data_IF_868409394974
#
_entry.id   IF_868409394974
#
_cell.length_a   1.000
_cell.length_b   1.000
_cell.length_c   1.000
_cell.angle_alpha   90.00
_cell.angle_beta   90.00
_cell.angle_gamma   90.00
#
_symmetry.space_group_name_H-M   'P 1'
#
loop_
_entity.id
_entity.type
_entity.pdbx_description
1 polymer ?
#
# COMPACT_ATOMS: atom_id res chain seq x y z
N UNK A 1 -35.11 10.86 -2.59
CA UNK A 1 -35.51 9.89 -3.17
C UNK A 1 -35.61 9.08 -4.62
N UNK A 2 -35.88 9.96 -5.81
CA UNK A 2 -35.79 9.61 -7.09
C UNK A 2 -34.65 9.20 -7.41
N UNK A 3 -33.68 9.55 -7.17
CA UNK A 3 -31.83 9.11 -7.21
C UNK A 3 -32.01 7.33 -6.40
N UNK A 4 -32.73 7.41 -5.11
CA UNK A 4 -32.37 6.08 -4.94
C UNK A 4 -32.96 4.71 -5.41
N UNK A 5 -34.65 5.04 -5.83
CA UNK A 5 -35.47 4.34 -6.73
C UNK A 5 -34.40 4.07 -8.13
N UNK A 6 -33.74 5.18 -9.07
CA UNK A 6 -33.09 5.21 -9.94
C UNK A 6 -31.99 3.89 -9.73
N UNK A 7 -30.93 3.90 -8.36
CA UNK A 7 -30.08 2.96 -8.28
C UNK A 7 -31.15 1.78 -8.25
N UNK A 8 -32.03 1.66 -7.66
CA UNK A 8 -32.67 0.54 -7.49
C UNK A 8 -32.92 -0.06 -8.83
N UNK A 9 -33.65 0.42 -10.23
CA UNK A 9 -33.80 0.52 -11.19
C UNK A 9 -32.91 -0.28 -12.08
N UNK A 10 -31.73 0.60 -11.47
CA UNK A 10 -29.99 0.06 -11.85
C UNK A 10 -29.61 -1.73 -11.74
N UNK A 11 -30.31 -1.82 -10.35
CA UNK A 11 -29.88 -2.90 -9.95
C UNK A 11 -31.04 -4.29 -10.43
N UNK A 12 -31.54 -3.65 -10.92
CA UNK A 12 -33.06 -4.75 -11.22
C UNK A 12 -33.35 -4.51 -12.65
N UNK A 13 -32.53 -3.61 -13.20
CA UNK A 13 -33.15 -4.03 -14.64
C UNK A 13 -34.37 -2.70 -15.49
N UNK A 14 -34.79 -2.35 -13.95
CA UNK A 14 -36.36 -1.40 -14.62
C UNK A 14 -35.73 -0.40 -15.86
N UNK A 15 -35.89 -0.47 -16.51
CA UNK A 15 -35.33 0.16 -17.51
C UNK A 15 -36.42 1.61 -18.21
N UNK A 16 -37.27 1.19 -18.57
CA UNK A 16 -38.82 1.61 -18.52
C UNK A 16 -38.67 3.25 -17.94
N UNK A 17 -39.17 2.23 -16.17
CA UNK A 17 -39.57 3.35 -15.10
C UNK A 17 -38.43 4.19 -14.44
N UNK A 18 -36.76 3.57 -14.66
CA UNK A 18 -35.44 4.74 -14.51
C UNK A 18 -35.85 5.68 -15.72
N UNK A 19 -36.31 5.41 -16.86
CA UNK A 19 -36.29 6.73 -17.71
C UNK A 19 -37.31 7.63 -17.69
N UNK A 20 -38.21 7.15 -17.00
CA UNK A 20 -39.42 8.20 -16.24
C UNK A 20 -39.41 8.62 -15.05
N UNK A 21 -37.90 8.44 -14.25
CA UNK A 21 -38.02 9.50 -13.16
C UNK A 21 -36.83 10.85 -13.53
N UNK A 22 -36.81 10.65 -14.73
CA UNK A 22 -36.09 12.16 -15.67
C UNK A 22 -35.22 12.60 -14.20
N UNK A 23 -34.25 11.73 -13.64
CA UNK A 23 -32.94 12.18 -13.40
C UNK A 23 -31.90 12.65 -13.66
N UNK A 24 -31.02 13.38 -12.93
CA UNK A 24 -29.69 13.84 -13.61
C UNK A 24 -29.20 12.35 -14.07
N UNK A 25 -28.32 12.79 -14.75
CA UNK A 25 -27.18 11.33 -15.45
C UNK A 25 -25.96 11.78 -14.42
N UNK A 26 -26.26 10.14 -13.18
CA UNK A 26 -25.66 10.11 -11.86
C UNK A 26 -24.81 8.97 -12.12
N UNK A 27 -23.60 9.31 -11.70
CA UNK A 27 -22.78 8.10 -11.58
C UNK A 27 -22.49 6.92 -10.95
N UNK A 28 -23.24 7.02 -9.68
CA UNK A 28 -23.37 5.73 -8.48
C UNK A 28 -24.45 4.82 -9.37
N UNK A 29 -25.41 5.29 -10.22
CA UNK A 29 -26.18 4.54 -11.11
C UNK A 29 -26.03 4.11 -12.20
N UNK A 30 -24.53 4.75 -12.91
CA UNK A 30 -24.02 3.97 -13.80
C UNK A 30 -22.79 2.98 -13.22
N UNK A 31 -22.46 2.94 -12.22
CA UNK A 31 -21.58 2.37 -11.79
C UNK A 31 -22.63 0.91 -11.52
N UNK A 32 -23.34 1.21 -10.26
CA UNK A 32 -24.54 -0.05 -10.67
C UNK A 32 -24.99 -0.56 -11.63
N UNK A 33 -25.63 0.15 -12.49
CA UNK A 33 -25.90 -0.45 -13.78
C UNK A 33 -25.00 -2.10 -14.74
N UNK A 34 -23.80 -0.84 -14.39
CA UNK A 34 -22.42 -1.53 -15.22
C UNK A 34 -22.33 -2.93 -14.35
N UNK A 35 -22.30 -2.79 -13.18
CA UNK A 35 -22.12 -4.19 -12.12
C UNK A 35 -23.18 -4.91 -12.04
N UNK A 36 -24.26 -4.32 -12.43
CA UNK A 36 -25.61 -5.50 -12.03
C UNK A 36 -25.81 -5.86 -13.85
N UNK A 37 -24.64 -5.30 -14.76
CA UNK A 37 -25.25 -5.79 -16.31
C UNK A 37 -26.37 -5.44 -17.55
N UNK A 38 -26.95 -3.98 -16.35
CA UNK A 38 -27.98 -3.76 -16.88
C UNK A 38 -27.62 -2.60 -18.35
N UNK A 39 -26.74 -2.70 -19.14
CA UNK A 39 -26.13 -1.77 -19.92
C UNK A 39 -26.83 -0.64 -20.72
N UNK A 40 -28.09 -0.95 -21.28
CA UNK A 40 -29.23 0.15 -21.21
C UNK A 40 -29.23 1.49 -20.54
N UNK A 41 -29.44 1.18 -19.59
CA UNK A 41 -29.44 2.30 -18.31
C UNK A 41 -27.67 2.83 -17.88
N UNK A 42 -26.93 2.12 -18.33
CA UNK A 42 -25.15 2.76 -17.77
C UNK A 42 -25.21 3.00 -19.48
N UNK A 43 -25.10 2.74 -20.54
CA UNK A 43 -24.93 3.97 -21.70
C UNK A 43 -26.00 4.89 -22.12
N UNK A 44 -26.93 5.51 -21.24
CA UNK A 44 -27.81 6.08 -21.62
C UNK A 44 -27.37 7.45 -20.77
N UNK A 45 -26.68 7.05 -19.25
CA UNK A 45 -25.82 7.64 -18.62
C UNK A 45 -25.00 7.95 -19.01
N UNK A 46 -23.92 7.44 -19.42
CA UNK A 46 -22.45 7.82 -20.36
C UNK A 46 -22.70 8.40 -21.37
N UNK A 47 -23.51 8.36 -22.20
CA UNK A 47 -24.01 9.02 -23.37
C UNK A 47 -24.69 10.72 -22.91
N UNK A 48 -24.38 11.33 -22.00
CA UNK A 48 -24.37 12.68 -21.56
C UNK A 48 -22.71 13.58 -21.59
N UNK A 49 -22.62 14.39 -21.84
CA UNK A 49 -21.78 14.84 -21.62
C UNK A 49 -21.17 15.03 -20.58
N UNK A 50 -22.19 15.41 -19.72
CA UNK A 50 -21.71 15.88 -18.44
C UNK A 50 -22.43 14.48 -17.19
N UNK A 51 -21.69 14.30 -16.25
CA UNK A 51 -22.63 13.03 -15.01
C UNK A 51 -22.09 13.81 -13.89
N UNK A 52 -22.81 13.59 -12.78
CA UNK A 52 -23.05 14.38 -12.00
C UNK A 52 -22.89 13.00 -10.19
N UNK A 53 -22.04 13.64 -9.10
CA UNK A 53 -22.42 12.60 -8.24
C UNK A 53 -23.39 13.23 -7.08
N UNK A 54 -24.52 12.52 -7.12
CA UNK A 54 -25.82 12.92 -6.42
C UNK A 54 -25.57 12.18 -4.96
N UNK A 55 -25.64 11.15 -5.27
CA UNK A 55 -25.25 9.72 -3.89
C UNK A 55 -23.94 10.17 -3.47
N UNK A 56 -24.12 9.84 -1.61
CA UNK A 56 -22.77 9.64 -1.10
C UNK A 56 -23.09 8.48 -0.39
N UNK A 57 -22.55 7.23 -0.91
CA UNK A 57 -22.16 5.45 -0.16
C UNK A 57 -21.74 5.99 1.00
N UNK A 58 -20.66 6.72 1.08
CA UNK A 58 -20.11 6.87 2.54
C UNK A 58 -20.70 7.46 3.70
N UNK A 59 -21.51 7.79 3.80
CA UNK A 59 -22.10 8.78 4.31
C UNK A 59 -23.84 8.35 4.17
N UNK A 60 -24.08 7.89 3.43
CA UNK A 60 -25.95 7.49 2.80
C UNK A 60 -26.64 8.64 2.73
N UNK A 61 -25.83 9.45 2.22
CA UNK A 61 -26.40 10.79 2.25
C UNK A 61 -26.76 11.02 0.45
N UNK A 62 -27.69 12.25 0.63
CA UNK A 62 -28.32 12.80 -0.81
C UNK A 62 -27.20 14.28 -0.81
N UNK A 63 -26.75 14.70 -2.29
CA UNK A 63 -26.74 16.18 -2.68
C UNK A 63 -27.94 16.78 -3.69
N UNK A 64 -29.07 16.97 -3.46
CA UNK A 64 -30.01 17.51 -3.67
C UNK A 64 -29.73 18.62 -4.61
N UNK A 65 -28.99 19.61 -3.72
CA UNK A 65 -29.14 21.33 -4.00
C UNK A 65 -28.31 21.58 -4.82
N UNK A 66 -27.04 21.21 -4.60
CA UNK A 66 -26.01 22.08 -5.51
C UNK A 66 -24.67 20.05 -6.33
N UNK A 67 -25.44 19.71 -7.30
CA UNK A 67 -24.88 18.36 -8.07
C UNK A 67 -23.13 18.56 -8.08
N UNK A 68 -22.64 17.79 -7.98
CA UNK A 68 -21.62 18.18 -8.59
C UNK A 68 -21.06 17.46 -9.90
N UNK A 69 -20.47 18.19 -10.67
CA UNK A 69 -19.87 17.18 -12.01
C UNK A 69 -18.86 16.12 -11.49
N UNK A 70 -18.79 15.18 -12.02
CA UNK A 70 -18.14 13.77 -11.77
C UNK A 70 -17.63 13.16 -12.41
N UNK A 71 -17.09 12.25 -12.24
CA UNK A 71 -16.28 11.07 -13.78
C UNK A 71 -16.47 9.66 -12.20
N UNK A 72 -16.99 8.45 -13.22
CA UNK A 72 -17.06 7.32 -12.25
C UNK A 72 -15.90 7.55 -11.65
N UNK A 73 -15.53 6.78 -10.86
CA UNK A 73 -14.73 6.58 -10.20
C UNK A 73 -14.38 5.37 -8.77
N UNK A 74 -15.27 4.48 -9.10
CA UNK A 74 -15.93 3.30 -8.41
C UNK A 74 -15.88 3.67 -6.95
N UNK A 75 -16.66 4.76 -6.34
CA UNK A 75 -17.27 5.02 -5.05
C UNK A 75 -18.46 4.38 -4.96
N UNK A 76 -19.29 3.70 -5.94
CA UNK A 76 -20.24 3.17 -5.38
C UNK A 76 -20.26 1.72 -4.61
N UNK A 77 -20.91 1.52 -3.48
CA UNK A 77 -21.10 0.45 -2.63
C UNK A 77 -22.27 -0.55 -3.67
N UNK A 78 -21.61 -0.95 -5.03
CA UNK A 78 -22.25 -1.70 -5.89
C UNK A 78 -22.76 -3.54 -5.61
N UNK A 79 -23.52 -3.75 -5.95
CA UNK A 79 -24.38 -5.20 -5.96
C UNK A 79 -23.31 -6.39 -5.27
N UNK A 80 -22.58 -6.66 -5.73
CA UNK A 80 -21.55 -7.40 -5.64
C UNK A 80 -20.61 -7.68 -3.85
N UNK A 81 -20.53 -5.92 -3.62
CA UNK A 81 -19.98 -5.68 -2.56
C UNK A 81 -21.28 -6.29 -1.24
N UNK A 82 -22.35 -5.65 -1.46
CA UNK A 82 -23.01 -6.36 -0.59
C UNK A 82 -23.58 -7.53 -0.64
N UNK A 83 -23.08 -8.04 -1.02
CA UNK A 83 -23.20 -10.43 -1.23
C UNK A 83 -22.57 -10.77 -0.46
N UNK A 84 -21.32 -9.52 -0.01
CA UNK A 84 -20.16 -10.27 0.58
C UNK A 84 -20.54 -10.09 2.16
N UNK A 85 -20.28 -11.36 2.44
CA UNK A 85 -20.77 -11.79 4.16
C UNK A 85 -19.52 -11.91 5.10
N UNK A 86 -19.76 -11.18 6.64
CA UNK A 86 -18.47 -11.43 7.41
C UNK A 86 -19.29 -11.94 8.59
N UNK A 87 -18.51 -13.05 9.43
CA UNK A 87 -19.08 -13.45 10.51
C UNK A 87 -18.35 -12.69 11.58
N UNK A 88 -19.65 -12.46 12.61
CA UNK A 88 -19.04 -12.17 13.78
C UNK A 88 -17.73 -12.83 14.57
N UNK A 89 -16.79 -12.32 14.64
CA UNK A 89 -15.72 -12.97 15.53
C UNK A 89 -15.88 -13.22 16.83
N UNK A 90 -15.79 -13.75 17.87
CA UNK A 90 -15.75 -13.98 19.26
C UNK A 90 -14.21 -13.58 19.53
N UNK A 91 -14.33 -12.45 20.29
CA UNK A 91 -13.14 -11.66 21.09
C UNK A 91 -12.36 -12.84 21.74
N UNK A 92 -11.17 -13.08 21.53
CA UNK A 92 -10.42 -14.13 21.77
C UNK A 92 -10.49 -14.20 22.98
N UNK A 93 -10.38 -15.52 23.86
CA UNK A 93 -9.99 -16.02 24.85
C UNK A 93 -8.73 -15.62 25.69
N UNK A 94 -8.41 -15.08 26.70
CA UNK A 94 -6.84 -14.10 26.89
C UNK A 94 -5.50 -15.11 26.75
N UNK A 95 -6.13 -16.77 26.75
CA UNK A 95 -4.79 -16.82 26.12
C UNK A 95 -4.29 -16.77 24.97
N UNK A 96 -4.73 -16.54 23.85
CA UNK A 96 -3.97 -16.86 22.38
C UNK A 96 -4.22 -15.35 21.92
N UNK A 97 -3.79 -14.40 22.80
CA UNK A 97 -3.22 -13.23 22.83
C UNK A 97 -1.54 -12.55 22.26
N UNK A 98 -1.19 -13.76 22.64
CA UNK A 98 0.64 -13.77 21.98
C UNK A 98 0.57 -13.71 20.52
N UNK A 99 0.23 -13.72 19.86
CA UNK A 99 0.03 -13.66 18.29
C UNK A 99 -0.40 -12.26 17.38
N UNK A 100 -0.88 -11.62 18.23
CA UNK A 100 -1.85 -10.67 17.78
C UNK A 100 -1.06 -9.08 18.17
N UNK A 101 -1.48 -7.84 17.01
CA UNK A 101 -0.87 -6.81 17.27
C UNK A 101 -2.07 -5.84 18.03
N UNK A 102 -1.62 -5.19 18.76
CA UNK A 102 -2.56 -4.23 20.00
C UNK A 102 -3.44 -4.00 19.16
N UNK A 103 -3.54 -3.33 17.72
CA UNK A 103 -4.60 -2.80 16.80
C UNK A 103 -5.70 -4.00 16.58
N UNK A 104 -5.72 -5.28 16.99
CA UNK A 104 -6.96 -6.38 17.03
C UNK A 104 -7.53 -6.41 18.34
N UNK A 105 -7.04 -5.91 19.36
CA UNK A 105 -7.81 -5.73 20.97
C UNK A 105 -9.26 -4.55 20.62
N UNK A 106 -9.19 -4.17 19.75
CA UNK A 106 -10.01 -2.59 20.10
C UNK A 106 -11.13 -3.15 18.33
N UNK A 107 -10.71 -4.61 18.08
CA UNK A 107 -12.07 -4.88 17.33
C UNK A 107 -13.72 -5.15 17.85
N UNK A 108 -14.73 -4.54 17.05
CA UNK A 108 -15.93 -4.66 17.42
C UNK A 108 -16.64 -6.16 17.28
N UNK A 109 -15.44 -7.01 17.31
CA UNK A 109 -16.04 -8.23 16.55
C UNK A 109 -16.23 -7.97 15.58
N UNK A 110 -15.79 -7.57 14.71
CA UNK A 110 -15.93 -7.37 12.97
C UNK A 110 -14.88 -6.28 12.47
N UNK A 111 -14.82 -6.52 10.77
CA UNK A 111 -14.19 -5.61 10.19
C UNK A 111 -15.34 -5.08 9.94
N UNK A 112 -14.97 -3.14 10.03
CA UNK A 112 -15.77 -2.26 9.64
C UNK A 112 -15.48 -1.90 8.03
N UNK A 113 -16.76 -2.08 7.50
CA UNK A 113 -16.86 -2.09 6.36
C UNK A 113 -16.37 -0.46 5.74
N UNK A 114 -16.13 -0.84 4.60
CA UNK A 114 -16.09 0.97 3.79
C UNK A 114 -17.21 1.31 3.43
N UNK A 115 -18.21 0.90 3.41
CA UNK A 115 -19.64 0.93 2.77
C UNK A 115 -21.01 0.39 3.99
N UNK A 116 -21.04 1.22 4.59
CA UNK A 116 -22.69 0.10 5.44
C UNK A 116 -23.71 0.75 4.99
N UNK A 117 -24.27 0.11 3.41
CA UNK A 117 -25.39 1.13 3.19
C UNK A 117 -26.30 -0.17 3.85
N UNK A 118 -26.20 -1.25 4.41
CA UNK A 118 -27.78 -1.93 4.81
C UNK A 118 -27.69 -1.68 6.09
N UNK A 119 -26.88 -0.97 7.29
CA UNK A 119 -26.67 -0.25 8.88
C UNK A 119 -26.17 -1.93 9.31
N UNK A 120 -25.76 -2.81 9.15
CA UNK A 120 -25.68 -4.18 9.50
C UNK A 120 -23.75 -4.68 9.46
N UNK A 121 -23.30 -3.82 8.82
CA UNK A 121 -21.65 -4.19 8.48
C UNK A 121 -21.54 -5.58 7.87
N UNK A 122 -22.39 -5.66 7.01
CA UNK A 122 -22.55 -6.81 6.40
C UNK A 122 -22.56 -8.07 7.37
N UNK A 123 -23.00 -8.32 8.44
CA UNK A 123 -23.11 -9.00 9.17
C UNK A 123 -23.67 -10.39 9.20
N UNK A 124 -23.26 -11.55 9.21
CA UNK A 124 -24.03 -12.74 9.29
C UNK A 124 -23.35 -14.42 10.02
N UNK A 125 -24.34 -15.29 10.39
CA UNK A 125 -24.14 -16.42 11.10
C UNK A 125 -23.15 -17.14 10.61
N UNK A 126 -22.77 -17.30 9.44
CA UNK A 126 -21.79 -18.29 9.06
C UNK A 126 -20.59 -17.18 8.64
N UNK A 127 -20.75 -16.20 7.57
CA UNK A 127 -20.15 -15.14 6.83
C UNK A 127 -19.51 -15.96 5.52
N UNK A 128 -19.31 -15.42 4.44
CA UNK A 128 -18.82 -16.19 3.21
C UNK A 128 -17.23 -16.39 3.29
N UNK A 129 -17.01 -17.81 2.72
CA UNK A 129 -15.21 -18.33 2.57
C UNK A 129 -14.81 -17.65 1.35
N UNK A 130 -13.42 -16.97 1.69
CA UNK A 130 -12.72 -16.32 1.12
C UNK A 130 -12.83 -16.87 -0.46
N UNK A 131 -12.98 -18.10 -0.81
CA UNK A 131 -13.14 -18.02 -2.32
C UNK A 131 -14.02 -18.09 -2.79
N UNK A 132 -15.03 -18.05 -2.65
CA UNK A 132 -16.53 -17.64 -3.02
C UNK A 132 -16.40 -16.12 -2.63
N UNK A 133 -16.66 -15.41 -1.80
CA UNK A 133 -15.90 -13.92 -2.31
C UNK A 133 -15.36 -13.11 -3.55
N UNK A 134 -14.02 -14.59 -3.69
CA UNK A 134 -13.61 -14.24 -4.97
C UNK A 134 -14.07 -13.99 -6.44
N UNK A 135 -15.03 -14.48 -6.34
CA UNK A 135 -15.89 -15.15 -7.36
C UNK A 135 -16.64 -13.99 -7.39
N UNK A 136 -16.92 -13.69 -6.78
CA UNK A 136 -18.01 -12.06 -6.65
C UNK A 136 -16.90 -11.05 -7.28
N UNK A 137 -15.96 -10.99 -7.01
CA UNK A 137 -15.06 -9.66 -6.81
C UNK A 137 -15.25 -9.42 -8.65
N UNK A 138 -14.89 -7.94 -9.19
CA UNK A 138 -15.27 -7.85 -10.89
C UNK A 138 -13.98 -8.62 -11.60
N UNK A 139 -14.49 -8.88 -12.20
CA UNK A 139 -12.63 -9.39 -13.42
C UNK A 139 -12.98 -8.12 -13.96
N UNK A 140 -11.63 -7.07 -13.87
CA UNK A 140 -11.20 -6.13 -14.69
C UNK A 140 -9.43 -6.66 -15.11
N UNK A 141 -9.28 -5.88 -15.87
CA UNK A 141 -7.95 -5.64 -16.35
C UNK A 141 -7.38 -4.43 -15.34
N UNK A 142 -6.74 -5.33 -13.72
CA UNK A 142 -6.82 -4.17 -12.84
C UNK A 142 -5.14 -3.69 -13.38
N UNK A 143 -4.36 -4.79 -13.95
CA UNK A 143 -3.09 -4.35 -14.81
C UNK A 143 -2.56 -3.65 -15.24
N UNK A 144 -3.20 -3.41 -16.82
CA UNK A 144 -3.65 -2.05 -17.61
C UNK A 144 -3.76 -0.61 -16.61
N UNK A 145 -5.13 -0.74 -15.62
CA UNK A 145 -5.22 -0.02 -14.98
C UNK A 145 -3.98 0.82 -13.75
N UNK A 146 -3.36 -0.31 -13.32
CA UNK A 146 -1.89 0.34 -12.76
C UNK A 146 -0.83 0.44 -13.51
N UNK A 147 -0.25 0.28 -14.80
CA UNK A 147 0.67 0.49 -15.64
C UNK A 147 0.00 1.89 -16.44
N UNK A 148 -1.05 2.14 -17.08
CA UNK A 148 -1.67 2.86 -17.52
C UNK A 148 -2.23 4.39 -16.80
N UNK A 149 -2.18 5.68 -17.51
CA UNK A 149 -3.05 6.53 -17.00
C UNK A 149 -4.40 6.50 -16.51
N UNK A 150 -4.94 6.21 -15.61
CA UNK A 150 -6.52 6.00 -15.26
C UNK A 150 -7.04 7.03 -15.91
N UNK A 151 -7.68 6.09 -16.77
CA UNK A 151 -9.24 6.75 -17.58
C UNK A 151 -10.06 7.47 -16.63
N UNK A 152 -10.38 8.75 -17.54
CA UNK A 152 -11.47 9.70 -16.96
C UNK A 152 -12.79 9.07 -16.17
N UNK A 153 -12.98 8.63 -16.82
CA UNK A 153 -14.30 7.54 -16.38
C UNK A 153 -13.77 6.10 -15.49
N UNK A 154 -13.57 5.36 -14.60
CA UNK A 154 -12.64 4.56 -14.00
C UNK A 154 -13.97 3.19 -14.12
N UNK A 155 -13.27 1.99 -15.04
CA UNK A 155 -14.24 0.70 -14.57
C UNK A 155 -14.50 -0.01 -13.49
N UNK A 156 -15.46 -0.71 -13.64
CA UNK A 156 -15.75 -1.47 -12.40
C UNK A 156 -13.83 -2.15 -11.98
N UNK A 157 -13.54 -2.21 -10.92
CA UNK A 157 -12.36 -2.74 -10.58
C UNK A 157 -12.04 -2.68 -9.00
N UNK A 158 -11.12 -3.59 -8.55
CA UNK A 158 -10.35 -3.47 -7.39
C UNK A 158 -9.85 -2.16 -7.10
N UNK A 159 -10.46 -1.19 -6.39
CA UNK A 159 -10.02 0.06 -6.08
C UNK A 159 -8.83 0.56 -5.02
N UNK A 160 -9.60 -0.91 -3.99
CA UNK A 160 -8.97 -1.01 -2.95
C UNK A 160 -6.85 -0.98 -3.34
N UNK A 161 -6.94 -2.17 -4.02
CA UNK A 161 -5.20 -2.22 -4.60
C UNK A 161 -4.79 -1.09 -5.51
N UNK A 162 -5.67 -0.40 -6.53
CA UNK A 162 -5.55 0.60 -7.28
C UNK A 162 -4.82 2.08 -6.09
N UNK A 163 -5.70 2.05 -4.74
CA UNK A 163 -5.18 2.73 -4.10
C UNK A 163 -3.47 2.66 -2.91
N UNK A 164 -3.72 1.38 -3.08
CA UNK A 164 -2.41 0.65 -2.14
C UNK A 164 -1.43 0.99 -2.98
N UNK A 165 -1.39 0.76 -4.16
CA UNK A 165 -0.34 1.18 -5.22
C UNK A 165 -0.01 2.35 -5.27
N UNK A 166 -1.10 3.44 -5.36
CA UNK A 166 -0.87 4.69 -5.81
C UNK A 166 -0.02 5.32 -4.43
N UNK A 167 -0.14 4.91 -2.94
CA UNK A 167 0.31 5.35 -1.70
C UNK A 167 1.90 4.64 -2.16
N UNK A 168 1.85 3.30 -2.18
CA UNK A 168 3.15 2.40 -2.54
C UNK A 168 4.28 3.16 -3.31
N UNK A 169 4.01 3.72 -4.56
CA UNK A 169 4.38 4.39 -5.39
C UNK A 169 4.81 6.30 -4.92
N UNK A 170 4.08 6.35 -3.83
CA UNK A 170 4.36 7.62 -3.18
C UNK A 170 3.32 8.14 -5.22
N UNK A 171 2.50 7.93 -5.42
CA UNK A 171 2.10 9.23 -6.94
C UNK A 171 0.62 9.54 -6.29
N UNK A 172 1.16 11.15 -5.73
CA UNK A 172 0.13 12.16 -5.32
C UNK A 172 -0.98 11.92 -6.20
N UNK A 173 -0.87 12.03 -7.34
CA UNK A 173 -2.02 12.25 -8.43
C UNK A 173 -3.25 10.98 -8.40
N UNK A 174 -2.54 10.02 -8.22
CA UNK A 174 -3.44 8.86 -8.41
C UNK A 174 -3.90 8.55 -7.04
N UNK A 175 -3.12 9.22 -6.07
CA UNK A 175 -3.68 8.77 -4.64
C UNK A 175 -4.74 9.37 -4.18
N UNK A 176 -4.44 10.88 -4.88
CA UNK A 176 -5.45 11.90 -4.27
C UNK A 176 -7.13 11.70 -5.29
N UNK A 177 -6.96 10.84 -6.49
CA UNK A 177 -8.04 10.05 -7.13
C UNK A 177 -8.67 9.40 -6.49
N UNK A 178 -7.90 8.59 -5.96
CA UNK A 178 -8.35 7.06 -5.41
C UNK A 178 -8.76 7.45 -3.99
N UNK A 179 -8.13 7.72 -3.37
CA UNK A 179 -8.50 7.68 -1.56
C UNK A 179 -9.89 7.94 -1.36
N UNK A 180 -10.15 6.89 -0.23
CA UNK A 180 -11.48 7.06 0.53
C UNK A 180 -11.17 7.85 1.16
N UNK A 181 -12.64 8.31 1.96
CA UNK A 181 -12.63 8.90 3.69
C UNK A 181 -12.38 7.76 5.05
N UNK A 182 -12.22 6.80 4.53
CA UNK A 182 -11.66 5.61 5.65
C UNK A 182 -10.40 5.46 4.82
N UNK A 183 -9.66 4.48 5.82
CA UNK A 183 -8.39 3.61 4.87
C UNK A 183 -8.40 2.25 4.57
N UNK A 184 -8.25 1.74 4.00
CA UNK A 184 -8.50 0.54 3.43
C UNK A 184 -7.27 -0.27 4.16
N UNK A 185 -7.42 -1.54 3.77
CA UNK A 185 -6.82 -2.55 4.43
C UNK A 185 -5.37 -2.31 3.79
N UNK A 186 -3.76 -2.62 4.62
CA UNK A 186 -2.82 -2.17 3.95
C UNK A 186 -2.49 -0.42 3.70
N UNK A 187 -3.36 0.24 3.68
CA UNK A 187 -3.21 1.40 3.27
C UNK A 187 -1.97 2.62 3.83
N UNK A 188 -1.80 1.97 5.13
CA UNK A 188 -1.12 3.23 6.06
C UNK A 188 0.33 2.27 5.83
N UNK A 189 0.59 1.24 5.40
CA UNK A 189 1.99 0.37 5.25
C UNK A 189 2.13 1.25 3.96
N UNK A 190 1.62 0.89 3.02
CA UNK A 190 1.79 1.68 1.48
C UNK A 190 2.64 3.14 1.79
N UNK A 191 1.12 3.58 2.36
CA UNK A 191 1.94 5.19 2.55
C UNK A 191 2.83 5.94 3.09
N UNK A 192 3.31 4.73 4.35
CA UNK A 192 4.48 4.99 4.97
C UNK A 192 5.58 4.43 3.78
N UNK A 193 5.69 3.40 3.49
CA UNK A 193 6.77 3.24 2.02
C UNK A 193 6.70 4.23 1.54
N UNK A 194 5.67 4.65 0.91
CA UNK A 194 5.40 5.88 -0.25
C UNK A 194 5.98 7.05 0.34
N UNK A 195 5.74 8.06 1.52
CA UNK A 195 6.68 8.49 2.08
C UNK A 195 7.79 8.59 2.33
N UNK A 196 8.74 7.33 2.94
CA UNK A 196 10.02 7.13 2.91
C UNK A 196 10.89 7.24 1.85
N UNK A 197 9.83 6.60 0.25
CA UNK A 197 10.45 6.73 -0.99
C UNK A 197 10.29 7.81 -2.06
N UNK A 198 9.18 8.55 -1.64
CA UNK A 198 9.37 9.39 -2.76
C UNK A 198 9.12 11.30 -1.93
N UNK A 199 10.01 12.01 -1.97
CA UNK A 199 10.08 13.48 -1.51
C UNK A 199 8.55 14.09 -1.09
N UNK A 200 8.10 14.30 -2.65
CA UNK A 200 6.93 15.11 -3.00
C UNK A 200 5.94 14.72 -2.30
N UNK A 201 5.74 13.48 -2.22
CA UNK A 201 5.07 12.77 -1.66
C UNK A 201 5.00 12.73 0.01
N UNK A 202 6.02 12.73 0.32
CA UNK A 202 6.25 13.20 2.13
C UNK A 202 5.66 14.65 1.95
N UNK A 203 6.13 15.39 1.14
CA UNK A 203 5.57 16.98 1.44
C UNK A 203 4.38 17.43 1.30
N UNK A 204 4.02 16.70 0.62
CA UNK A 204 2.40 16.69 0.45
C UNK A 204 1.41 16.34 1.70
N UNK A 205 1.71 15.06 2.37
CA UNK A 205 1.03 14.55 3.26
C UNK A 205 1.47 14.90 3.89
N UNK A 206 2.82 16.01 4.82
CA UNK A 206 3.09 16.70 5.91
C UNK A 206 1.88 17.86 5.56
N UNK A 207 0.99 18.33 4.91
CA UNK A 207 0.45 19.04 4.62
C UNK A 207 -1.23 19.12 4.85
N UNK A 208 -1.50 17.36 5.01
CA UNK A 208 -2.99 16.82 4.58
C UNK A 208 -3.11 17.15 6.21
N UNK A 209 -4.58 17.38 6.25
CA UNK A 209 -5.60 17.82 7.62
C UNK A 209 -6.38 16.15 8.11
N UNK A 210 -6.39 15.44 7.13
CA UNK A 210 -6.91 13.98 7.41
C UNK A 210 -6.08 13.55 9.16
N UNK A 211 -6.43 12.63 9.90
CA UNK A 211 -5.97 12.56 11.44
C UNK A 211 -4.58 11.85 10.77
N UNK A 212 -4.18 11.94 11.22
CA UNK A 212 -1.88 11.78 10.79
C UNK A 212 -2.09 10.35 11.74
N UNK A 213 -2.70 9.20 11.23
CA UNK A 213 -1.79 8.39 11.78
C UNK A 213 -0.11 8.17 12.50
N UNK A 214 0.02 8.01 13.73
CA UNK A 214 1.44 8.30 14.31
C UNK A 214 2.36 7.82 13.44
N UNK A 215 2.23 6.48 12.75
CA UNK A 215 3.15 5.60 11.93
C UNK A 215 3.51 6.46 10.53
N UNK A 216 2.45 6.98 10.37
CA UNK A 216 2.51 8.46 8.70
C UNK A 216 3.46 9.49 9.51
N UNK A 217 3.63 10.00 10.33
CA UNK A 217 4.18 11.31 10.78
C UNK A 217 5.48 10.77 11.06
N UNK A 218 5.64 9.55 11.93
CA UNK A 218 6.95 9.10 11.90
C UNK A 218 7.76 9.11 10.55
N UNK A 219 7.25 8.06 9.37
CA UNK A 219 7.80 8.38 8.22
C UNK A 219 7.84 9.49 7.79
N UNK A 220 7.33 10.71 7.63
CA UNK A 220 7.51 11.90 7.20
C UNK A 220 8.47 12.75 7.80
N UNK A 221 8.98 12.36 9.57
CA UNK A 221 9.69 12.83 9.94
C UNK A 221 11.15 12.49 9.57
N UNK A 222 11.10 11.21 9.21
CA UNK A 222 11.82 10.73 8.87
C UNK A 222 12.91 11.44 7.86
N UNK A 223 11.97 11.16 6.71
CA UNK A 223 11.72 11.45 5.39
C UNK A 223 12.65 12.79 5.51
N UNK A 224 12.05 13.86 6.14
CA UNK A 224 12.53 15.07 6.10
C UNK A 224 13.99 15.53 7.15
N UNK A 225 14.34 14.49 8.03
CA UNK A 225 15.55 14.20 8.38
C UNK A 225 16.49 13.62 7.65
N UNK A 226 16.43 12.77 6.72
CA UNK A 226 17.04 11.91 5.66
C UNK A 226 17.44 13.22 4.30
N UNK A 227 16.55 13.74 4.27
CA UNK A 227 16.77 14.80 3.17
C UNK A 227 17.87 16.73 4.37
N UNK A 228 17.95 15.79 5.09
CA UNK A 228 18.89 17.22 5.81
C UNK A 228 17.83 18.36 6.08
N UNK A 229 16.86 17.99 6.38
CA UNK A 229 16.04 19.34 6.77
C UNK A 229 15.29 18.68 8.79
N UNK A 230 15.78 19.75 9.34
CA UNK A 230 15.96 19.61 10.74
C UNK A 230 14.70 20.58 11.53
N UNK A 231 13.89 21.63 10.81
CA UNK A 231 12.99 22.57 11.51
C UNK A 231 12.80 22.19 12.19
N UNK A 232 11.48 20.64 12.15
CA UNK A 232 10.24 20.16 13.05
C UNK A 232 11.22 19.43 13.72
N UNK A 233 12.27 18.94 14.00
CA UNK A 233 12.54 18.27 15.32
C UNK A 233 12.18 19.00 16.78
N UNK A 234 12.26 20.13 16.65
CA UNK A 234 11.75 20.82 17.92
C UNK A 234 10.62 20.76 18.64
N UNK A 235 9.46 20.57 17.24
CA UNK A 235 8.28 21.09 17.41
C UNK A 235 7.92 20.03 18.70
N UNK A 236 6.68 20.19 19.33
CA UNK A 236 6.14 19.28 20.58
C UNK A 236 5.64 18.26 19.80
N UNK A 237 5.17 18.80 18.75
CA UNK A 237 4.19 17.18 17.70
C UNK A 237 5.00 16.47 17.18
N UNK A 238 6.34 16.69 17.45
CA UNK A 238 7.37 15.79 16.93
C UNK A 238 7.07 14.46 17.51
N UNK A 239 6.64 13.47 16.56
CA UNK A 239 6.99 11.83 16.83
C UNK A 239 8.09 11.36 16.46
N UNK A 240 9.78 11.01 17.21
CA UNK A 240 11.18 10.30 16.68
C UNK A 240 10.76 9.46 15.89
N UNK A 241 11.51 9.06 14.89
CA UNK A 241 11.34 8.16 13.57
C UNK A 241 12.44 7.58 14.10
N UNK A 242 12.49 5.97 14.38
CA UNK A 242 13.30 5.02 14.62
C UNK A 242 14.17 4.57 13.24
N UNK A 243 13.75 5.04 11.91
CA UNK A 243 14.49 4.12 10.90
C UNK A 243 14.81 5.95 10.21
N UNK A 244 15.96 6.11 10.13
CA UNK A 244 16.34 7.39 9.83
C UNK A 244 17.46 7.42 8.52
N UNK A 245 17.92 6.47 8.22
CA UNK A 245 19.22 5.55 6.96
C UNK A 245 18.79 5.34 6.12
N UNK A 246 17.38 4.71 5.73
CA UNK A 246 17.10 4.39 4.57
C UNK A 246 15.41 5.00 3.65
N UNK A 247 15.43 4.78 2.86
CA UNK A 247 16.11 4.30 1.48
C UNK A 247 17.15 5.36 1.05
N UNK A 248 17.51 6.46 1.92
CA UNK A 248 18.46 7.46 1.51
C UNK A 248 18.71 8.11 2.76
N UNK A 249 19.95 8.44 3.02
CA UNK A 249 20.71 9.44 4.35
C UNK A 249 20.93 10.66 4.65
N UNK A 250 21.12 10.89 5.92
CA UNK A 250 21.28 12.48 6.02
C UNK A 250 22.66 12.62 6.17
N UNK A 251 23.29 13.61 5.94
CA UNK A 251 24.80 14.17 5.56
C UNK A 251 25.28 13.73 7.30
N UNK A 252 26.01 13.63 7.82
CA UNK A 252 26.86 13.95 8.94
C UNK A 252 27.08 14.83 9.54
N UNK A 253 27.03 15.77 9.38
CA UNK A 253 26.62 17.72 9.96
C UNK A 253 25.14 17.70 10.12
N UNK A 254 24.03 16.90 9.28
CA UNK A 254 22.81 16.82 9.95
C UNK A 254 22.71 16.21 11.16
N UNK A 255 23.45 14.67 11.15
CA UNK A 255 23.14 14.09 12.07
C UNK A 255 23.55 14.16 13.52
N UNK A 256 25.13 15.19 13.37
CA UNK A 256 25.60 16.16 14.32
C UNK A 256 24.73 17.37 15.44
N UNK A 257 23.84 17.65 14.55
CA UNK A 257 23.03 18.94 14.79
C UNK A 257 21.85 18.18 15.01
N UNK A 258 20.89 17.35 14.69
CA UNK A 258 20.20 16.57 15.38
C UNK A 258 20.40 15.83 16.51
N UNK A 259 21.41 15.54 17.18
CA UNK A 259 22.07 14.62 18.21
C UNK A 259 22.17 16.03 18.97
N UNK A 260 22.35 16.97 19.27
CA UNK A 260 22.58 18.51 19.79
C UNK A 260 20.67 18.67 20.22
N UNK A 261 20.19 19.00 18.89
CA UNK A 261 18.54 18.90 19.19
C UNK A 261 17.44 17.95 20.13
N UNK A 262 18.21 16.76 19.60
CA UNK A 262 17.27 15.41 20.07
C UNK A 262 18.51 14.64 20.51
N UNK A 263 19.17 14.35 21.50
CA UNK A 263 19.94 13.50 22.37
C UNK A 263 19.17 12.20 22.62
N UNK A 264 18.01 11.94 22.93
CA UNK A 264 16.70 10.94 22.77
C UNK A 264 17.24 10.50 21.50
N UNK A 265 17.21 10.19 20.08
CA UNK A 265 17.90 9.63 18.86
C UNK A 265 19.12 9.63 18.50
N UNK A 266 19.80 9.85 19.82
CA UNK A 266 21.28 9.14 19.83
C UNK A 266 21.39 7.75 19.15
N UNK A 267 20.54 6.27 19.53
CA UNK A 267 20.64 4.96 19.05
C UNK A 267 20.44 5.25 17.41
N UNK A 268 19.14 5.68 17.04
CA UNK A 268 18.66 5.85 15.72
C UNK A 268 20.04 5.98 14.78
N UNK A 269 20.54 7.56 15.01
CA UNK A 269 22.03 8.09 14.39
C UNK A 269 22.92 7.35 14.50
N UNK A 270 23.69 6.75 15.44
CA UNK A 270 24.84 5.45 15.63
C UNK A 270 24.35 4.49 14.59
N UNK A 271 22.87 4.10 14.93
CA UNK A 271 22.52 2.66 14.28
C UNK A 271 22.77 3.43 12.46
N UNK A 272 22.48 4.52 12.23
CA UNK A 272 22.67 5.09 10.87
C UNK A 272 24.06 5.19 10.03
N UNK A 273 24.88 5.54 11.44
CA UNK A 273 26.75 5.45 11.28
C UNK A 273 26.93 4.48 10.70
N UNK A 274 26.55 3.04 11.12
CA UNK A 274 27.01 1.97 11.66
C UNK A 274 26.58 1.41 9.97
N UNK A 275 25.57 1.54 9.27
CA UNK A 275 24.69 1.26 8.09
C UNK A 275 25.47 1.93 7.07
N UNK A 276 26.28 3.06 6.99
CA UNK A 276 26.32 4.17 6.23
C UNK A 276 27.66 3.77 5.68
N UNK A 277 28.32 2.93 7.09
CA UNK A 277 29.69 2.84 6.99
C UNK A 277 30.74 1.99 5.94
N UNK A 278 29.77 1.18 5.02
CA UNK A 278 30.18 0.08 4.16
C UNK A 278 30.52 0.89 2.82
N UNK A 279 29.94 2.03 2.62
CA UNK A 279 30.21 2.78 1.30
C UNK A 279 30.08 4.45 1.33
N UNK A 280 30.44 5.04 2.69
CA UNK A 280 30.23 6.62 2.54
C UNK A 280 30.96 7.03 3.57
N UNK A 281 31.98 7.66 3.09
CA UNK A 281 33.13 8.73 4.04
C UNK A 281 32.09 9.74 5.23
N UNK A 282 32.95 9.25 6.35
CA UNK A 282 32.55 10.81 7.94
C UNK A 282 31.73 10.15 8.92
N UNK A 283 31.30 9.04 8.03
CA UNK A 283 30.19 8.29 9.21
C UNK A 283 30.87 7.39 10.63
N UNK A 284 32.02 6.97 10.19
CA UNK A 284 33.05 6.44 11.31
C UNK A 284 33.44 7.58 12.35
N UNK A 285 34.06 8.77 11.72
CA UNK A 285 34.25 9.89 12.58
C UNK A 285 32.70 10.25 13.42
N UNK A 286 31.88 10.40 12.88
CA UNK A 286 30.46 10.74 13.42
C UNK A 286 29.80 9.80 14.71
N UNK A 287 30.37 8.57 14.26
CA UNK A 287 30.08 7.26 15.67
C UNK A 287 31.14 7.49 16.37
N UNK A 288 32.12 8.09 16.22
CA UNK A 288 33.02 8.03 17.60
C UNK A 288 33.12 9.37 18.13
N UNK A 289 32.58 10.16 17.53
CA UNK A 289 32.28 11.53 18.17
C UNK A 289 30.96 11.60 18.86
N UNK A 290 29.78 10.41 18.88
CA UNK A 290 28.95 10.35 19.42
C UNK A 290 28.56 9.23 20.29
N UNK A 291 29.24 7.85 20.29
CA UNK A 291 29.17 6.68 21.23
C UNK A 291 28.68 6.88 22.24
N UNK A 292 30.10 7.96 23.22
CA UNK A 292 30.01 7.94 24.53
C UNK A 292 28.94 8.32 24.86
N UNK A 293 28.14 9.84 24.49
CA UNK A 293 26.80 10.43 24.94
C UNK A 293 25.82 8.69 24.61
N UNK A 294 25.59 8.14 23.91
CA UNK A 294 24.60 7.15 24.35
C UNK A 294 24.43 6.06 24.85
N UNK A 295 23.00 5.51 25.26
CA UNK A 295 23.38 4.35 25.83
C UNK A 295 22.99 3.11 25.15
N UNK A 296 24.16 2.27 25.12
CA UNK A 296 23.78 1.37 23.88
C UNK A 296 22.83 -0.05 24.21
N UNK A 297 21.68 0.04 22.83
CA UNK A 297 21.00 -1.21 23.15
C UNK A 297 21.30 -2.29 22.17
N UNK A 298 20.24 -3.43 22.26
CA UNK A 298 20.53 -4.82 21.96
C UNK A 298 20.45 -4.48 20.06
N UNK A 299 19.17 -3.97 19.81
CA UNK A 299 19.51 -3.94 18.14
C UNK A 299 20.69 -3.12 18.06
N UNK A 300 21.31 -2.22 18.86
CA UNK A 300 22.43 -0.98 17.56
C UNK A 300 23.82 -2.11 17.73
N UNK A 301 24.18 -3.34 18.93
CA UNK A 301 24.91 -4.35 19.16
C UNK A 301 24.68 -5.49 17.89
N UNK A 302 23.17 -5.31 17.40
CA UNK A 302 23.27 -6.34 16.34
C UNK A 302 23.67 -6.12 14.90
N UNK A 303 23.43 -4.77 15.10
CA UNK A 303 23.60 -3.67 13.94
C UNK A 303 24.81 -3.70 13.54
N UNK A 304 26.05 -3.81 14.84
CA UNK A 304 27.42 -3.60 14.18
C UNK A 304 27.66 -5.23 14.51
N UNK A 305 27.50 -6.14 14.79
CA UNK A 305 27.60 -7.63 14.69
C UNK A 305 27.43 -7.99 13.07
N UNK A 306 26.35 -7.96 12.12
CA UNK A 306 26.09 -7.46 10.92
C UNK A 306 26.85 -6.88 10.01
N UNK A 307 26.85 -5.39 10.58
CA UNK A 307 27.98 -4.95 9.56
C UNK A 307 29.27 -5.61 9.27
N UNK A 308 29.62 -6.68 9.90
CA UNK A 308 31.32 -7.25 9.93
C UNK A 308 31.96 -6.29 10.21
N UNK A 309 32.05 -5.25 10.53
CA UNK A 309 33.21 -4.29 11.14
C UNK A 309 33.82 -4.43 12.27
N UNK A 310 34.91 -4.34 13.01
CA UNK A 310 35.17 -4.76 14.13
C UNK A 310 35.23 -3.47 14.94
N UNK A 311 35.17 -2.20 14.35
CA UNK A 311 35.40 -1.00 14.72
C UNK A 311 34.25 -0.92 15.61
N UNK A 312 32.55 -0.25 15.52
CA UNK A 312 31.57 -0.44 15.35
C UNK A 312 31.16 -1.29 16.99
N UNK A 313 31.62 -2.22 16.88
CA UNK A 313 31.33 -3.27 17.41
C UNK A 313 32.32 -3.51 18.76
N UNK A 314 33.50 -3.16 18.80
CA UNK A 314 34.52 -2.82 19.93
C UNK A 314 34.29 -1.64 20.52
N UNK A 315 33.47 -0.65 20.02
CA UNK A 315 33.48 0.84 20.64
C UNK A 315 32.16 0.92 21.66
N UNK A 316 31.18 0.01 20.48
CA UNK A 316 30.21 0.16 21.67
C UNK A 316 30.09 -1.02 22.43
N UNK A 317 31.29 -2.35 23.02
CA UNK A 317 31.40 -3.25 23.63
C UNK A 317 32.14 -2.43 24.92
N UNK A 318 33.39 -0.98 24.69
CA UNK A 318 33.60 -0.44 25.76
C UNK A 318 32.84 0.39 26.18
N UNK A 319 31.80 1.01 25.51
CA UNK A 319 30.82 1.66 25.67
C UNK A 319 29.89 1.09 27.09
N UNK A 320 29.67 -0.34 26.34
CA UNK A 320 28.88 -1.14 27.46
C UNK A 320 29.18 -1.52 28.95
N UNK A 321 30.35 -1.70 28.96
CA UNK A 321 31.54 -1.75 30.34
C UNK A 321 31.71 -0.54 31.00
N UNK A 322 31.87 0.68 30.28
CA UNK A 322 31.75 1.45 30.92
C UNK A 322 30.71 2.45 32.07
N UNK A 323 29.24 1.98 31.10
CA UNK A 323 28.09 2.28 31.88
C UNK A 323 27.54 1.29 32.85
N UNK A 324 28.43 0.15 32.88
CA UNK A 324 28.06 -1.09 33.52
C UNK A 324 26.68 -1.82 33.38
N UNK A 325 26.28 -1.58 32.44
CA UNK A 325 25.29 -2.32 31.68
C UNK A 325 25.81 -4.01 31.50
N UNK A 326 24.84 -5.11 32.82
CA UNK A 326 24.59 -5.89 32.12
C UNK A 326 23.85 -6.91 31.53
N UNK A 327 22.86 -5.98 31.59
CA UNK A 327 21.58 -6.64 30.89
C UNK A 327 21.16 -5.60 29.58
N UNK A 328 21.60 -5.46 28.61
CA UNK A 328 20.90 -4.71 27.46
C UNK A 328 19.22 -4.40 27.21
N UNK A 329 19.05 -3.43 27.01
CA UNK A 329 17.73 -2.72 27.00
C UNK A 329 16.94 -3.90 25.75
N UNK A 330 16.13 -4.85 25.82
CA UNK A 330 16.02 -5.48 24.88
C UNK A 330 14.58 -4.28 23.81
N UNK A 331 14.68 -4.03 22.62
CA UNK A 331 14.52 -3.40 21.59
C UNK A 331 12.70 -4.22 21.52
N UNK A 332 11.60 -3.16 20.88
CA UNK A 332 10.98 -4.26 19.90
C UNK A 332 11.43 -5.27 19.09
N UNK A 333 11.10 -6.19 19.06
CA UNK A 333 11.56 -7.68 18.02
C UNK A 333 11.76 -7.27 16.68
N UNK A 334 11.06 -5.93 15.97
CA UNK A 334 11.23 -5.37 14.59
C UNK A 334 12.62 -4.70 14.41
N UNK A 335 13.10 -3.98 15.56
CA UNK A 335 14.09 -3.45 15.81
C UNK A 335 15.70 -4.11 15.25
N UNK A 336 15.70 -4.92 15.92
CA UNK A 336 16.67 -6.08 15.09
C UNK A 336 16.99 -6.13 13.43
N UNK A 337 15.84 -6.09 12.79
CA UNK A 337 15.97 -6.22 11.55
C UNK A 337 16.75 -4.82 10.78
N UNK A 338 18.20 -5.20 10.20
CA UNK A 338 19.05 -4.64 9.94
C UNK A 338 18.57 -4.44 8.24
N UNK A 339 18.58 -3.62 7.36
CA UNK A 339 18.72 -3.32 6.12
C UNK A 339 20.23 -3.21 5.90
N UNK A 340 21.06 -3.59 5.73
CA UNK A 340 22.40 -3.45 4.88
C UNK A 340 22.29 -4.11 3.71
N UNK A 341 20.97 -4.67 3.10
CA UNK A 341 21.44 -5.38 1.98
C UNK A 341 19.60 -4.51 1.04
N UNK A 342 20.57 -5.07 -0.34
CA UNK A 342 19.30 -4.71 -1.43
C UNK A 342 18.28 -5.14 -1.02
N UNK A 343 16.80 -4.34 -1.60
CA UNK A 343 15.72 -5.48 -1.18
C UNK A 343 15.43 -6.30 -2.54
N UNK A 344 15.44 -7.80 -1.88
CA UNK A 344 15.15 -8.79 -3.15
C UNK A 344 13.90 -8.18 -4.10
N UNK A 345 14.39 -8.36 -5.37
CA UNK A 345 13.01 -8.36 -5.98
C UNK A 345 12.00 -9.86 -6.02
N UNK A 346 10.65 -9.88 -6.43
CA UNK A 346 10.08 -11.32 -6.53
C UNK A 346 10.54 -11.94 -7.72
N UNK A 347 10.40 -13.03 -7.46
CA UNK A 347 10.33 -14.10 -8.78
C UNK A 347 9.07 -14.86 -8.54
N UNK A 348 8.04 -14.65 -8.01
CA UNK A 348 7.08 -15.51 -7.63
C UNK A 348 5.73 -14.63 -8.68
N UNK A 349 5.65 -15.73 -9.81
CA UNK A 349 4.32 -15.28 -10.73
C UNK A 349 3.29 -15.71 -10.01
N UNK A 350 2.03 -15.16 -9.74
CA UNK A 350 0.96 -15.87 -9.46
C UNK A 350 0.03 -15.31 -10.24
N UNK A 351 -0.95 -16.29 -10.33
CA UNK A 351 -1.87 -16.23 -11.18
C UNK A 351 -3.37 -15.37 -11.26
N UNK A 352 -3.41 -14.61 -9.91
CA UNK A 352 -4.69 -13.66 -10.04
C UNK A 352 -4.19 -12.28 -8.80
N UNK A 353 -4.62 -11.56 -9.45
CA UNK A 353 -4.69 -9.69 -9.50
C UNK A 353 -4.15 -9.60 -7.80
N UNK A 354 -5.24 -10.47 -6.96
CA UNK A 354 -5.70 -9.87 -5.78
C UNK A 354 -4.25 -10.43 -4.75
N UNK A 355 -3.68 -11.01 -4.84
CA UNK A 355 -2.46 -11.39 -4.58
C UNK A 355 -1.11 -10.54 -4.64
N UNK A 356 -1.39 -9.76 -5.82
CA UNK A 356 -0.67 -8.48 -6.17
C UNK A 356 -0.82 -7.42 -5.19
N UNK A 357 -1.18 -7.23 -4.05
CA UNK A 357 -1.50 -5.99 -3.20
C UNK A 357 -0.28 -6.10 -2.52
N UNK A 358 0.22 -4.25 -2.36
CA UNK A 358 1.06 -4.43 -1.61
C UNK A 358 1.09 -5.20 -0.29
N UNK A 359 1.76 -5.82 -0.23
CA UNK A 359 1.71 -6.88 0.95
C UNK A 359 2.78 -6.86 2.60
N UNK A 360 2.36 -7.49 3.73
CA UNK A 360 3.39 -7.42 4.65
C UNK A 360 4.25 -8.27 4.60
N UNK A 361 5.12 -8.20 4.65
CA UNK A 361 6.48 -9.23 4.42
C UNK A 361 7.32 -9.12 6.00
N UNK A 362 7.97 -10.42 6.18
CA UNK A 362 8.37 -10.90 7.26
C UNK A 362 9.92 -9.81 7.97
N UNK A 363 10.17 -8.97 7.13
CA UNK A 363 11.63 -8.01 7.49
C UNK A 363 10.80 -6.31 7.46
N UNK A 364 10.54 -6.41 9.11
CA UNK A 364 9.59 -5.01 9.65
C UNK A 364 10.57 -3.50 9.71
N UNK A 365 10.50 -3.39 8.11
CA UNK A 365 11.47 -1.98 8.03
C UNK A 365 11.02 -1.00 8.69
N UNK A 366 10.48 -0.63 8.21
CA UNK A 366 9.28 1.13 8.69
C UNK A 366 8.58 1.02 9.72
N UNK A 367 9.70 1.30 11.21
CA UNK A 367 9.44 1.22 12.12
C UNK A 367 8.38 0.30 12.86
N UNK A 368 8.64 -1.13 12.43
CA UNK A 368 7.62 -1.94 12.61
C UNK A 368 7.07 -2.44 11.89
N UNK A 369 6.84 -1.62 10.52
CA UNK A 369 5.75 -2.28 9.43
C UNK A 369 6.46 -2.27 8.06
N UNK A 370 6.04 -3.78 7.27
CA UNK A 370 6.49 -3.47 5.49
C UNK A 370 5.56 -3.69 4.79
N UNK A 371 5.70 -3.16 3.30
CA UNK A 371 5.09 -3.34 2.43
C UNK A 371 5.98 -3.65 1.69
N UNK A 372 5.67 -4.57 0.48
CA UNK A 372 6.48 -5.62 -0.43
C UNK A 372 5.46 -5.24 -1.58
N UNK A 373 5.42 -4.88 -2.96
CA UNK A 373 4.95 -4.84 -4.13
C UNK A 373 5.61 -5.84 -5.26
N UNK A 374 7.03 -6.49 -4.69
CA UNK A 374 7.58 -7.29 -5.59
C UNK A 374 7.33 -8.64 -6.66
N UNK A 375 5.71 -9.20 -6.85
CA UNK A 375 5.03 -10.08 -7.18
C UNK A 375 4.34 -9.07 -8.47
N UNK A 376 3.82 -7.82 -8.19
CA UNK A 376 2.86 -6.66 -8.63
C UNK A 376 3.96 -6.74 -9.59
N UNK A 377 5.20 -5.50 -9.12
CA UNK A 377 6.30 -5.22 -10.14
C UNK A 377 6.50 -6.15 -11.13
N UNK A 378 6.93 -7.68 -10.67
CA UNK A 378 7.46 -8.93 -12.12
C UNK A 378 6.03 -9.19 -12.72
N UNK A 379 4.81 -9.00 -12.17
CA UNK A 379 3.75 -9.18 -12.88
C UNK A 379 3.82 -7.90 -14.10
N UNK A 380 3.72 -6.87 -13.83
CA UNK A 380 3.77 -5.66 -14.73
C UNK A 380 4.78 -5.75 -15.76
N UNK A 381 6.06 -6.34 -15.73
CA UNK A 381 6.97 -6.41 -16.82
C UNK A 381 7.14 -7.74 -17.27
N UNK A 382 6.28 -8.89 -16.90
CA UNK A 382 6.16 -10.55 -16.97
C UNK A 382 5.13 -9.97 -18.81
N UNK A 383 5.93 -10.58 -19.63
CA UNK A 383 5.40 -10.99 -21.08
C UNK A 383 4.04 -11.58 -21.02
N UNK A 384 3.36 -11.06 -21.41
CA UNK A 384 1.77 -12.40 -21.45
C UNK A 384 1.66 -13.38 -21.66
N UNK A 385 2.68 -14.04 -22.52
CA UNK A 385 3.05 -15.54 -23.00
C UNK A 385 3.32 -16.07 -21.79
N UNK A 386 4.08 -15.56 -20.63
CA UNK A 386 4.84 -16.23 -19.39
C UNK A 386 3.74 -16.33 -18.16
N UNK A 387 2.58 -15.48 -18.55
CA UNK A 387 1.69 -15.36 -17.18
C UNK A 387 0.85 -16.70 -16.85
N UNK A 388 0.33 -16.92 -15.82
CA UNK A 388 0.00 -18.25 -15.61
C UNK A 388 -1.61 -18.39 -16.25
N UNK A 389 -2.28 -19.14 -17.35
CA UNK A 389 -3.14 -18.40 -18.01
C UNK A 389 -4.28 -19.24 -17.13
N UNK A 390 -5.88 -18.75 -17.49
CA UNK A 390 -7.12 -19.29 -16.58
C UNK A 390 -7.05 -21.07 -16.79
N UNK A 391 -6.12 -21.79 -17.61
CA UNK A 391 -6.82 -22.99 -17.50
C UNK A 391 -5.78 -23.81 -17.09
N UNK A 392 -4.72 -23.11 -16.55
CA UNK A 392 -3.60 -23.71 -15.74
C UNK A 392 -3.96 -24.09 -14.34
N UNK A 393 -3.75 -25.27 -13.93
CA UNK A 393 -3.76 -25.85 -12.37
C UNK A 393 -3.02 -25.30 -11.42
N UNK A 394 -1.75 -24.32 -12.18
CA UNK A 394 -0.80 -23.95 -10.90
C UNK A 394 -1.18 -22.77 -10.71
N UNK A 395 -1.16 -22.13 -9.34
CA UNK A 395 -1.82 -20.87 -8.61
C UNK A 395 -0.82 -20.10 -8.46
N UNK A 396 0.27 -20.24 -8.65
CA UNK A 396 1.71 -19.59 -8.45
C UNK A 396 2.68 -20.66 -9.33
N UNK A 397 3.96 -19.88 -9.65
CA UNK A 397 5.23 -20.44 -10.52
C UNK A 397 6.51 -19.68 -10.00
N UNK A 398 7.33 -20.37 -9.33
CA UNK A 398 8.69 -19.56 -9.63
C UNK A 398 9.14 -19.51 -10.87
N UNK A 399 9.69 -17.89 -11.17
CA UNK A 399 10.36 -17.24 -12.56
C UNK A 399 12.06 -17.74 -12.18
N UNK A 400 12.29 -19.23 -13.10
CA UNK A 400 13.94 -19.71 -13.16
C UNK A 400 13.91 -20.04 -14.68
N UNK A 401 15.10 -19.03 -14.67
CA UNK A 401 15.35 -19.18 -16.16
C UNK A 401 16.24 -20.50 -16.79
N UNK A 402 16.41 -21.31 -15.84
CA UNK A 402 16.88 -22.54 -16.03
C UNK A 402 15.41 -23.45 -16.61
N UNK A 403 14.10 -23.25 -15.51
CA UNK A 403 13.18 -24.18 -16.21
C UNK A 403 11.81 -23.20 -17.18
N UNK A 404 11.97 -22.06 -17.25
CA UNK A 404 11.26 -20.92 -17.36
C UNK A 404 11.78 -19.41 -17.91
N UNK A 405 11.31 -19.28 -18.56
CA UNK A 405 10.34 -19.63 -19.88
C UNK A 405 10.39 -20.73 -20.55
N UNK A 406 9.50 -21.62 -20.51
CA UNK A 406 9.37 -23.20 -21.19
C UNK A 406 10.19 -22.58 -22.60
N UNK A 407 10.67 -23.34 -23.42
CA UNK A 407 11.50 -24.00 -24.19
C UNK A 407 10.72 -23.06 -25.45
N UNK A 408 9.22 -23.82 -25.59
CA UNK A 408 8.61 -23.70 -26.41
C UNK A 408 7.84 -22.09 -26.84
N UNK A 409 7.74 -21.45 -25.78
CA UNK A 409 7.26 -19.73 -26.09
C UNK A 409 8.16 -19.05 -26.81
N UNK A 410 9.51 -19.24 -27.09
CA UNK A 410 10.28 -18.39 -27.79
C UNK A 410 10.48 -18.46 -28.86
N UNK A 411 9.65 -19.93 -29.60
CA UNK A 411 9.26 -20.07 -31.10
C UNK A 411 8.21 -19.58 -31.97
N UNK A 412 7.90 -18.71 -31.23
CA UNK A 412 6.80 -17.97 -31.66
C UNK A 412 7.51 -16.47 -32.20
N UNK A 413 7.64 -16.26 -31.74
CA UNK A 413 8.27 -14.71 -32.23
C UNK A 413 9.31 -14.91 -33.34
N UNK A 414 10.09 -15.96 -33.61
CA UNK A 414 11.15 -16.31 -34.63
C UNK A 414 9.81 -16.29 -36.25
N UNK A 415 8.88 -16.85 -36.07
CA UNK A 415 8.14 -16.93 -37.28
C UNK A 415 7.22 -15.49 -37.66
N UNK A 416 6.79 -14.78 -37.09
CA UNK A 416 6.88 -13.19 -37.02
C UNK A 416 7.68 -12.58 -37.91
N UNK A 417 8.95 -12.31 -37.62
CA UNK A 417 10.06 -11.56 -38.44
C UNK A 417 9.81 -12.39 -39.51
N UNK A 418 9.85 -14.29 -39.89
CA UNK A 418 10.21 -14.46 -41.10
C UNK A 418 8.74 -14.14 -42.21
N UNK A 419 8.00 -14.48 -41.59
CA UNK A 419 6.62 -13.43 -42.35
C UNK A 419 6.78 -11.99 -42.69
N UNK A 420 7.22 -11.25 -42.14
CA UNK A 420 7.53 -9.83 -42.51
C UNK A 420 8.52 -9.92 -44.30
N UNK A 421 9.34 -10.60 -43.45
CA UNK A 421 10.33 -10.62 -44.59
C UNK A 421 10.08 -11.14 -46.37
N UNK A 422 8.96 -11.91 -45.49
CA UNK A 422 8.69 -12.87 -46.79
C UNK A 422 7.82 -11.79 -47.70
N UNK A 423 6.90 -11.22 -47.17
CA UNK A 423 5.97 -10.12 -47.92
C UNK A 423 6.42 -8.98 -48.31
N UNK A 424 8.10 -8.48 -48.10
CA UNK A 424 8.64 -7.41 -48.79
C UNK A 424 9.55 -8.28 -50.03
N UNK A 425 9.23 -9.18 -50.76
CA UNK A 425 10.19 -10.09 -51.41
C UNK A 425 9.15 -10.58 -52.67
N UNK A 426 7.70 -10.19 -52.42
CA UNK A 426 7.46 -9.78 -53.78
C UNK A 426 6.27 -8.66 -53.63
N UNK A 427 7.01 -7.92 -54.62
CA UNK A 427 6.87 -6.52 -54.98
C UNK A 427 7.77 -6.15 -56.10
#
# INVERSE_FOLDING_TARGET
MASQVGRACAAAGYTELYKELAILPEIHIAEEARDSGNEEIYRSIMAAPVKYTVMNGYQRALNLESPVAANMNVDTAVRWMLQVKQKFRNLADEDDMEDWDIADIMEHGFDEQTFDITEEMCLDLIGMPPEDIEKLRPRCDLLSLLIEPLPQDLPTADKDMLICAAAYYGNTDRYVRLRRPKFVRKEIECIMRGVYHNTLYAAWWSKQTLPQEPKIRMAIEARFITNNELSRVQSAEFVPPYLIWFPTIAKPATYRALAQLRPDMLPQILRACIVAASGLNGYNELFDELVHLSMPDEALVHEADVSGDAHYKQMLLSRIAEVGLVKLPWPHDWKPYAQQCLQSSSNQVTKYNYQLAPGGSFDMLYNGNQCDAGELELTACLPDAWKIGDNDEAFWRELDYVEWPPRDLTSGQSRRTEQLDRLDRKV
#
